data_IF_411381809345
#
_entry.id   IF_411381809345
#
_cell.length_a   1.000
_cell.length_b   1.000
_cell.length_c   1.000
_cell.angle_alpha   90.00
_cell.angle_beta   90.00
_cell.angle_gamma   90.00
#
_symmetry.space_group_name_H-M   'P 1'
#
loop_
_entity.id
_entity.type
_entity.pdbx_description
1 polymer ?
#
# COMPACT_ATOMS: atom_id res chain seq x y z
N UNK A 1 -62.94 -2.84 -32.95
CA UNK A 1 -63.06 -3.78 -31.59
C UNK A 1 -61.79 -4.68 -32.22
N UNK A 2 -60.63 -4.49 -31.55
CA UNK A 2 -59.12 -5.54 -31.35
C UNK A 2 -58.87 -5.15 -29.95
N UNK A 3 -58.62 -5.94 -28.98
CA UNK A 3 -58.56 -6.31 -27.71
C UNK A 3 -57.36 -5.89 -27.21
N UNK A 4 -57.42 -5.47 -26.02
CA UNK A 4 -56.01 -5.18 -25.00
C UNK A 4 -55.10 -6.31 -24.09
N UNK A 5 -54.35 -6.61 -24.73
CA UNK A 5 -53.54 -7.36 -23.44
C UNK A 5 -52.83 -6.39 -23.05
N UNK A 6 -52.97 -7.53 -21.54
CA UNK A 6 -52.10 -6.40 -20.77
C UNK A 6 -49.92 -6.87 -20.54
N UNK A 7 -49.40 -5.85 -20.35
CA UNK A 7 -48.09 -6.12 -20.67
C UNK A 7 -47.93 -6.78 -19.09
N UNK A 8 -47.46 -7.80 -18.43
CA UNK A 8 -46.83 -8.34 -17.79
C UNK A 8 -45.28 -7.62 -16.91
N UNK A 9 -45.58 -7.02 -16.04
CA UNK A 9 -44.17 -6.97 -14.85
C UNK A 9 -42.84 -7.73 -15.79
N UNK A 10 -42.16 -6.81 -15.87
CA UNK A 10 -40.31 -7.34 -16.26
C UNK A 10 -39.74 -6.04 -15.48
N UNK A 11 -39.48 -6.41 -14.39
CA UNK A 11 -37.84 -6.31 -13.64
C UNK A 11 -37.10 -7.76 -13.40
N UNK A 12 -36.47 -7.89 -14.18
CA UNK A 12 -35.10 -7.41 -12.95
C UNK A 12 -33.63 -7.04 -14.09
N UNK A 13 -33.26 -5.75 -13.87
CA UNK A 13 -32.12 -4.91 -14.30
C UNK A 13 -30.92 -5.01 -13.15
N UNK A 14 -31.35 -4.93 -12.18
CA UNK A 14 -30.42 -5.35 -10.85
C UNK A 14 -29.62 -6.20 -10.58
N UNK A 15 -30.28 -7.49 -10.89
CA UNK A 15 -29.10 -8.93 -10.52
C UNK A 15 -27.22 -8.86 -11.24
N UNK A 16 -27.85 -8.42 -12.18
CA UNK A 16 -26.39 -8.45 -13.36
C UNK A 16 -25.45 -7.15 -12.34
N UNK A 17 -25.74 -5.98 -12.39
CA UNK A 17 -24.70 -4.75 -11.36
C UNK A 17 -23.98 -5.39 -9.52
N UNK A 18 -25.25 -5.92 -9.03
CA UNK A 18 -24.45 -7.26 -7.98
C UNK A 18 -23.90 -7.99 -8.14
N UNK A 19 -23.66 -9.04 -9.02
CA UNK A 19 -22.36 -9.95 -9.34
C UNK A 19 -21.07 -9.54 -9.56
N UNK A 20 -21.15 -8.33 -10.61
CA UNK A 20 -19.83 -7.61 -10.97
C UNK A 20 -19.07 -6.73 -9.40
N UNK A 21 -19.99 -5.93 -8.90
CA UNK A 21 -19.20 -5.90 -7.77
C UNK A 21 -18.75 -7.19 -6.83
N UNK A 22 -19.20 -8.27 -6.35
CA UNK A 22 -19.18 -9.30 -5.69
C UNK A 22 -18.11 -10.23 -6.42
N UNK A 23 -18.08 -10.49 -7.74
CA UNK A 23 -16.83 -11.30 -8.39
C UNK A 23 -15.50 -10.28 -8.42
N UNK A 24 -15.49 -8.85 -7.88
CA UNK A 24 -14.48 -8.15 -8.07
C UNK A 24 -14.26 -7.77 -6.15
N UNK A 25 -14.97 -7.84 -5.47
CA UNK A 25 -14.77 -8.18 -4.45
C UNK A 25 -13.64 -9.38 -3.60
N UNK A 26 -14.43 -10.38 -4.08
CA UNK A 26 -13.65 -11.72 -3.65
C UNK A 26 -12.63 -12.38 -4.00
N UNK A 27 -12.29 -11.94 -5.78
CA UNK A 27 -10.34 -12.02 -5.94
C UNK A 27 -9.34 -11.81 -5.31
N UNK A 28 -9.65 -10.77 -4.14
CA UNK A 28 -8.31 -10.25 -3.03
C UNK A 28 -8.25 -10.79 -1.45
N UNK A 29 -8.62 -12.02 -1.76
CA UNK A 29 -8.76 -12.45 -0.11
C UNK A 29 -8.74 -14.08 -0.03
N UNK A 30 -8.31 -14.53 -1.04
CA UNK A 30 -7.46 -16.12 -0.97
C UNK A 30 -6.32 -16.40 -0.65
N UNK A 31 -5.75 -15.78 0.27
CA UNK A 31 -4.12 -16.12 0.74
C UNK A 31 -4.75 -15.88 2.20
N UNK A 32 -3.81 -16.74 2.70
CA UNK A 32 -3.86 -16.56 4.17
C UNK A 32 -3.72 -15.26 5.06
N UNK A 33 -4.10 -15.09 5.16
CA UNK A 33 -4.02 -13.71 5.96
C UNK A 33 -3.77 -14.32 7.33
N UNK A 34 -2.23 -14.15 8.10
CA UNK A 34 -1.94 -13.82 9.03
C UNK A 34 -2.30 -12.88 9.93
N UNK A 35 -3.43 -12.74 10.84
CA UNK A 35 -4.18 -11.49 11.53
C UNK A 35 -2.64 -10.63 12.03
N UNK A 36 -3.05 -9.21 11.35
CA UNK A 36 -2.21 -8.08 11.59
C UNK A 36 -1.57 -8.36 12.91
N UNK A 37 -2.26 -8.94 13.72
CA UNK A 37 -1.86 -8.48 15.17
C UNK A 37 -0.66 -9.64 15.84
N UNK A 38 -0.55 -10.76 14.49
CA UNK A 38 0.47 -11.83 14.88
C UNK A 38 1.84 -11.38 14.45
N UNK A 39 2.23 -10.24 13.55
CA UNK A 39 3.33 -9.65 13.27
C UNK A 39 3.56 -8.89 14.06
N UNK A 40 3.31 -8.07 14.93
CA UNK A 40 3.78 -7.37 15.80
C UNK A 40 4.48 -7.61 16.91
N UNK A 41 4.32 -8.84 17.42
CA UNK A 41 4.75 -9.58 18.33
C UNK A 41 5.88 -11.16 18.18
N UNK A 42 6.39 -11.18 17.18
CA UNK A 42 7.00 -12.07 16.20
C UNK A 42 8.37 -11.41 16.51
N UNK A 43 9.23 -12.09 17.55
CA UNK A 43 11.07 -11.42 17.60
C UNK A 43 11.60 -11.37 16.05
N UNK A 44 11.17 -11.79 15.10
CA UNK A 44 11.93 -12.43 13.32
C UNK A 44 11.70 -11.06 12.77
N UNK A 45 10.64 -9.98 13.20
CA UNK A 45 10.62 -8.69 12.50
C UNK A 45 11.47 -7.59 13.10
N UNK A 46 12.02 -6.82 11.48
CA UNK A 46 12.83 -5.94 12.45
C UNK A 46 12.38 -4.56 11.78
N UNK A 47 12.03 -3.66 12.91
CA UNK A 47 11.29 -2.87 12.60
C UNK A 47 11.97 -1.29 12.76
N UNK A 48 11.73 -0.65 11.51
CA UNK A 48 12.02 0.41 10.50
C UNK A 48 11.24 1.52 11.07
N UNK A 49 11.56 2.82 11.03
CA UNK A 49 10.57 4.17 10.89
C UNK A 49 11.38 5.29 10.06
N UNK A 50 10.44 5.03 9.03
CA UNK A 50 10.95 6.34 8.04
C UNK A 50 10.13 7.43 7.69
N UNK A 51 11.22 8.41 7.67
CA UNK A 51 10.44 10.11 7.49
C UNK A 51 10.36 10.04 6.12
N UNK A 52 9.57 10.59 5.05
CA UNK A 52 9.51 10.84 3.63
C UNK A 52 8.88 12.31 3.96
N UNK A 53 9.50 13.28 3.21
CA UNK A 53 9.70 14.87 2.80
C UNK A 53 8.86 15.20 2.06
N UNK A 54 8.64 16.35 1.74
CA UNK A 54 8.22 16.99 0.79
C UNK A 54 6.72 16.31 0.18
N UNK A 55 5.84 16.33 1.08
CA UNK A 55 4.52 15.46 1.04
C UNK A 55 3.60 16.36 0.34
N UNK A 56 3.87 17.49 0.59
CA UNK A 56 2.96 18.66 -0.13
C UNK A 56 2.85 18.78 -1.92
N UNK A 57 4.20 18.03 -1.79
CA UNK A 57 4.76 18.31 -3.27
C UNK A 57 4.34 16.76 -4.39
N UNK A 58 3.41 16.60 -3.27
CA UNK A 58 3.31 14.79 -4.32
C UNK A 58 2.38 15.02 -5.35
N UNK A 59 1.69 16.12 -5.45
CA UNK A 59 1.08 16.23 -6.31
C UNK A 59 1.59 16.82 -7.79
N UNK A 60 2.75 17.56 -7.69
CA UNK A 60 3.33 18.42 -8.39
C UNK A 60 5.12 18.03 -9.14
N UNK A 61 4.55 16.39 -8.25
CA UNK A 61 5.88 15.72 -9.27
C UNK A 61 5.60 15.41 -10.84
N UNK A 62 6.08 16.55 -11.82
CA UNK A 62 6.67 15.52 -12.89
C UNK A 62 7.22 14.57 -12.90
N UNK A 63 7.31 13.04 -13.22
CA UNK A 63 7.96 11.91 -13.09
C UNK A 63 9.34 11.57 -12.64
N UNK A 64 10.05 12.34 -12.27
CA UNK A 64 11.17 12.69 -12.07
C UNK A 64 11.51 12.94 -10.21
N UNK A 65 11.15 12.93 -9.41
CA UNK A 65 10.99 13.56 -8.03
C UNK A 65 10.49 13.00 -7.07
N UNK A 66 10.05 11.41 -7.03
CA UNK A 66 9.53 10.29 -5.71
C UNK A 66 10.60 11.11 -4.89
N UNK A 67 9.64 11.17 -3.68
CA UNK A 67 9.87 11.49 -2.05
C UNK A 67 10.44 10.17 -2.03
N UNK A 68 11.56 9.88 -1.82
CA UNK A 68 12.58 8.94 -1.21
C UNK A 68 12.73 9.37 0.35
N UNK A 69 12.58 7.86 1.08
CA UNK A 69 12.98 8.31 2.60
C UNK A 69 14.37 9.02 2.98
N UNK A 70 14.51 9.77 3.79
CA UNK A 70 15.93 9.95 4.03
C UNK A 70 17.17 8.85 4.37
N UNK A 71 16.25 8.33 5.63
CA UNK A 71 17.16 7.17 6.08
C UNK A 71 17.26 5.91 4.55
N UNK A 72 18.18 5.58 4.93
CA UNK A 72 18.09 3.46 4.15
C UNK A 72 18.76 2.73 5.45
N UNK A 73 17.78 1.71 5.22
CA UNK A 73 18.60 1.09 6.39
C UNK A 73 19.41 -0.71 5.62
N UNK A 74 20.52 -1.14 6.07
CA UNK A 74 21.34 -2.44 5.62
C UNK A 74 20.81 -3.25 6.47
N UNK A 75 20.28 -4.74 5.82
CA UNK A 75 19.90 -5.95 6.63
C UNK A 75 20.78 -6.84 5.77
N UNK A 76 21.47 -7.67 6.27
CA UNK A 76 21.87 -8.62 5.33
C UNK A 76 22.65 -8.31 3.82
N UNK A 77 23.36 -7.01 3.70
CA UNK A 77 23.85 -6.74 2.89
C UNK A 77 22.90 -5.88 1.85
N UNK A 78 21.62 -5.64 2.01
CA UNK A 78 20.92 -4.90 1.11
C UNK A 78 20.58 -3.99 1.87
N UNK A 79 20.16 -2.67 0.93
CA UNK A 79 19.83 -1.74 1.28
C UNK A 79 18.41 -1.30 1.04
N UNK A 80 17.31 -0.68 2.17
CA UNK A 80 16.57 -0.94 1.77
C UNK A 80 15.59 1.03 2.53
N UNK A 81 15.01 1.13 1.29
CA UNK A 81 14.31 2.24 1.76
C UNK A 81 12.76 2.41 0.89
N UNK A 82 11.89 3.56 0.93
CA UNK A 82 10.99 3.78 1.18
C UNK A 82 10.77 4.93 -0.31
N UNK A 83 9.75 4.69 -0.78
CA UNK A 83 9.35 6.14 -1.27
C UNK A 83 7.73 5.87 -1.79
N UNK A 84 7.50 7.42 -1.68
CA UNK A 84 5.65 7.53 -1.61
C UNK A 84 5.27 8.24 -3.57
N UNK A 85 4.54 7.73 -3.94
CA UNK A 85 3.73 7.95 -4.90
C UNK A 85 2.35 8.67 -5.14
N UNK A 86 2.26 9.65 -6.18
CA UNK A 86 1.01 10.57 -6.66
C UNK A 86 0.42 9.19 -7.24
N UNK A 87 -0.80 8.66 -6.86
CA UNK A 87 -1.56 7.93 -7.82
C UNK A 87 -2.82 8.97 -8.27
N UNK A 88 -3.68 9.12 -9.62
CA UNK A 88 -5.12 9.21 -9.85
C UNK A 88 -6.00 7.80 -10.35
N UNK A 89 -6.70 7.31 -9.36
CA UNK A 89 -7.40 6.28 -10.17
C UNK A 89 -8.20 6.65 -11.52
N UNK A 90 -8.39 6.57 -12.46
CA UNK A 90 -8.38 6.85 -13.62
C UNK A 90 -9.99 6.36 -13.87
N UNK A 91 -10.44 5.10 -12.76
CA UNK A 91 -12.00 4.95 -12.98
C UNK A 91 -13.12 5.47 -11.95
N UNK A 92 -12.02 6.00 -10.78
CA UNK A 92 -12.75 6.65 -9.65
C UNK A 92 -12.47 8.15 -9.50
N UNK A 93 -11.63 8.90 -10.30
CA UNK A 93 -10.81 10.13 -9.89
C UNK A 93 -10.19 10.18 -8.84
N UNK A 94 -10.04 9.42 -7.65
CA UNK A 94 -9.88 9.37 -6.26
C UNK A 94 -8.23 9.43 -6.71
N UNK A 95 -7.87 10.30 -5.84
CA UNK A 95 -6.52 10.80 -5.58
C UNK A 95 -5.70 9.55 -4.12
N UNK A 96 -4.29 8.59 -4.69
CA UNK A 96 -3.97 8.52 -3.65
C UNK A 96 -2.71 8.46 -3.37
N UNK A 97 -1.91 8.28 -2.38
CA UNK A 97 -0.69 8.25 -2.11
C UNK A 97 -0.53 6.39 -1.89
N UNK A 98 0.73 5.99 -2.99
CA UNK A 98 1.48 5.04 -2.96
C UNK A 98 2.33 4.86 -2.01
N UNK A 99 2.95 3.72 -1.70
CA UNK A 99 3.72 3.58 -0.36
C UNK A 99 4.18 2.27 -1.05
N UNK A 100 5.45 2.25 -1.71
CA UNK A 100 6.44 1.24 -1.95
C UNK A 100 7.91 1.21 -1.10
N UNK A 101 8.19 -0.32 -0.91
CA UNK A 101 9.24 -0.83 0.15
C UNK A 101 10.39 -1.27 -1.47
N UNK A 102 11.82 0.02 -1.29
CA UNK A 102 12.42 -0.82 -2.56
C UNK A 102 14.13 -1.17 -1.78
N UNK A 103 14.53 -2.49 -2.09
CA UNK A 103 15.62 -3.32 -2.32
C UNK A 103 16.88 -2.83 -2.99
N UNK A 104 17.44 -2.28 -2.62
CA UNK A 104 18.78 -2.53 -3.78
C UNK A 104 20.23 -2.91 -2.62
N UNK A 105 21.47 -3.58 -3.69
CA UNK A 105 22.38 -4.18 -3.17
C UNK A 105 23.54 -3.65 -4.36
N UNK A 106 24.64 -3.16 -3.93
CA UNK A 106 25.89 -3.02 -4.09
C UNK A 106 26.52 -4.37 -4.94
N UNK A 107 25.69 -5.59 -4.56
CA UNK A 107 26.45 -6.77 -5.18
C UNK A 107 25.52 -6.58 -6.16
N UNK A 108 26.01 -7.58 -7.53
CA UNK A 108 24.95 -8.02 -8.94
C UNK A 108 24.45 -9.08 -8.28
N UNK A 109 23.46 -9.19 -9.16
CA UNK A 109 23.08 -10.78 -9.10
C UNK A 109 22.32 -11.17 -7.39
N UNK A 110 21.49 -10.53 -6.78
CA UNK A 110 20.48 -10.59 -5.76
C UNK A 110 18.95 -11.17 -5.58
N UNK A 111 18.64 -11.68 -4.65
CA UNK A 111 17.23 -12.01 -4.58
C UNK A 111 17.33 -12.07 -3.35
N UNK A 112 15.79 -11.74 -3.08
CA UNK A 112 15.73 -11.71 -0.80
C UNK A 112 13.92 -12.28 -1.04
N UNK A 113 13.45 -12.97 -0.28
CA UNK A 113 12.08 -13.27 -0.34
C UNK A 113 12.24 -12.69 1.51
N UNK A 114 10.94 -11.98 1.35
CA UNK A 114 10.83 -10.81 2.40
C UNK A 114 9.21 -11.28 2.04
N UNK A 115 8.66 -11.23 3.93
CA UNK A 115 7.02 -10.61 4.63
C UNK A 115 7.62 -8.75 4.36
N UNK A 116 6.66 -7.93 4.49
CA UNK A 116 6.69 -6.91 4.99
C UNK A 116 5.67 -6.45 5.43
N UNK A 117 5.22 -5.36 6.26
CA UNK A 117 4.04 -4.47 6.18
C UNK A 117 4.38 -2.87 6.59
N UNK A 118 3.87 -2.13 6.42
CA UNK A 118 3.90 -0.71 6.45
C UNK A 118 2.43 -0.06 6.91
N UNK A 119 3.24 0.53 7.44
CA UNK A 119 1.62 1.80 8.44
C UNK A 119 1.97 3.29 8.18
N UNK A 120 1.64 3.72 8.30
CA UNK A 120 1.17 5.17 8.29
C UNK A 120 1.09 5.68 9.77
N UNK A 121 2.24 6.52 10.32
CA UNK A 121 1.50 6.73 11.78
C UNK A 121 1.19 8.23 11.83
N UNK A 122 0.07 8.44 13.01
CA UNK A 122 -0.37 9.57 13.25
C UNK A 122 0.91 10.19 14.42
N UNK A 123 0.87 11.40 14.13
CA UNK A 123 1.73 11.90 15.01
C UNK A 123 1.08 11.75 16.53
N UNK A 124 0.00 12.08 16.40
CA UNK A 124 -0.68 11.78 17.83
C UNK A 124 -0.59 10.55 18.83
N UNK A 125 0.46 10.48 19.97
CA UNK A 125 0.46 9.11 20.65
C UNK A 125 -0.52 8.75 21.44
N UNK A 126 -1.82 9.73 21.37
CA UNK A 126 -2.67 8.41 21.83
C UNK A 126 -3.86 8.62 20.64
N UNK A 127 -3.44 8.81 19.18
CA UNK A 127 -4.73 8.76 19.08
C UNK A 127 -4.66 6.98 17.89
N UNK A 128 -5.95 6.50 18.14
CA UNK A 128 -6.46 5.03 17.88
C UNK A 128 -6.38 4.70 16.10
N UNK A 129 -5.85 5.60 15.29
CA UNK A 129 -5.82 6.28 13.96
C UNK A 129 -4.74 5.23 13.49
N UNK A 130 -3.91 4.74 14.44
CA UNK A 130 -2.50 3.98 13.30
C UNK A 130 -2.78 3.20 13.11
N UNK A 131 -3.67 2.30 13.48
CA UNK A 131 -3.79 0.84 12.83
C UNK A 131 -4.77 0.62 11.22
N UNK A 132 -5.48 2.33 11.14
CA UNK A 132 -6.24 2.27 10.14
C UNK A 132 -5.45 2.02 8.79
N UNK A 133 -4.55 2.75 8.63
CA UNK A 133 -3.52 3.05 7.30
C UNK A 133 -2.33 2.07 7.33
N UNK A 134 -2.96 0.98 7.70
CA UNK A 134 -1.82 -0.29 7.74
C UNK A 134 -1.80 -1.05 6.99
N UNK A 135 -1.00 -1.72 5.77
CA UNK A 135 -1.18 -3.30 4.64
C UNK A 135 0.28 -3.84 5.02
N UNK A 136 0.11 -5.36 4.69
CA UNK A 136 0.64 -6.19 5.28
C UNK A 136 0.79 -7.09 4.02
N UNK A 137 2.00 -7.15 3.63
CA UNK A 137 2.29 -8.14 2.72
C UNK A 137 2.36 -9.63 2.34
N UNK A 138 2.49 -10.34 2.20
CA UNK A 138 2.93 -12.10 2.04
C UNK A 138 3.90 -12.07 1.69
N UNK A 139 5.40 -13.10 1.57
CA UNK A 139 6.29 -13.26 0.76
C UNK A 139 6.33 -12.64 -0.56
N UNK A 140 7.40 -11.94 -0.87
CA UNK A 140 7.72 -10.90 -2.13
C UNK A 140 9.04 -11.47 -2.04
N UNK A 141 9.24 -11.56 -3.48
CA UNK A 141 10.93 -11.77 -3.85
C UNK A 141 11.17 -10.41 -4.62
N UNK A 142 12.16 -9.66 -4.17
CA UNK A 142 12.92 -9.02 -4.42
C UNK A 142 14.20 -9.18 -4.90
N UNK A 143 14.64 -8.69 -6.43
CA UNK A 143 15.73 -9.26 -6.92
C UNK A 143 16.60 -8.13 -7.97
N UNK A 144 17.64 -8.50 -8.34
CA UNK A 144 18.13 -7.54 -9.05
C UNK A 144 18.16 -7.62 -10.87
N UNK A 145 18.05 -8.72 -11.47
CA UNK A 145 17.67 -9.15 -12.42
C UNK A 145 16.59 -10.11 -12.45
N UNK A 146 15.90 -9.63 -13.40
CA UNK A 146 14.88 -10.59 -13.98
C UNK A 146 13.57 -9.42 -14.94
N UNK A 147 12.36 -10.35 -14.02
CA UNK A 147 11.16 -9.59 -14.13
C UNK A 147 10.52 -9.20 -13.32
N UNK A 148 10.94 -9.60 -11.63
CA UNK A 148 10.31 -8.71 -10.74
C UNK A 148 11.12 -7.93 -10.43
N UNK A 149 10.07 -6.70 -9.69
CA UNK A 149 10.81 -5.56 -9.48
C UNK A 149 11.50 -5.96 -7.89
N UNK A 150 12.25 -4.61 -8.04
CA UNK A 150 13.28 -4.42 -7.11
C UNK A 150 12.49 -3.60 -5.93
N UNK A 151 10.82 -3.26 -6.43
CA UNK A 151 10.18 -2.56 -5.09
C UNK A 151 9.01 -3.22 -5.29
N UNK A 152 8.46 -3.10 -3.86
CA UNK A 152 6.81 -3.83 -3.69
C UNK A 152 6.05 -2.63 -3.30
N UNK A 153 4.59 -2.82 -3.17
CA UNK A 153 3.91 -1.70 -2.67
C UNK A 153 2.74 -1.81 -2.60
N UNK A 154 1.96 -0.53 -2.45
CA UNK A 154 0.58 -0.06 -2.61
C UNK A 154 0.34 0.75 -3.00
N UNK A 155 -0.21 0.98 -4.58
CA UNK A 155 -0.49 1.82 -5.46
C UNK A 155 -1.99 2.63 -4.43
N UNK A 156 -2.59 2.21 -4.37
CA UNK A 156 -3.80 2.57 -3.29
C UNK A 156 -3.53 2.36 -1.73
N UNK A 157 -2.75 3.17 -1.66
CA UNK A 157 -2.50 2.96 0.39
C UNK A 157 -3.31 3.30 0.99
N UNK A 158 -3.12 4.88 0.72
CA UNK A 158 -3.95 6.13 1.30
C UNK A 158 -4.64 7.13 0.34
N UNK A 159 -5.66 7.10 1.05
CA UNK A 159 -6.68 8.42 0.19
C UNK A 159 -5.88 10.06 0.29
N UNK A 160 -5.43 11.00 -0.72
CA UNK A 160 -5.60 12.41 -0.16
C UNK A 160 -5.83 12.70 0.36
N UNK A 161 -7.20 12.64 0.47
CA UNK A 161 -8.26 13.35 1.41
C UNK A 161 -8.11 12.70 2.66
N UNK A 162 -7.75 11.69 2.89
CA UNK A 162 -7.52 11.28 4.45
C UNK A 162 -5.98 11.46 4.97
N UNK A 163 -5.19 11.37 4.04
CA UNK A 163 -3.60 12.16 4.02
C UNK A 163 -4.01 13.50 4.65
N UNK A 164 -4.57 14.57 4.18
CA UNK A 164 -4.40 15.76 3.85
C UNK A 164 -5.50 16.50 5.11
N UNK A 165 -6.36 15.08 5.92
CA UNK A 165 -7.00 16.21 6.48
C UNK A 165 -6.27 16.36 7.93
N UNK A 166 -6.40 17.66 8.66
CA UNK A 166 -5.84 17.92 9.82
C UNK A 166 -6.35 17.16 11.08
N UNK A 167 -7.68 16.54 11.00
CA UNK A 167 -8.11 15.76 12.06
C UNK A 167 -7.20 14.33 12.39
N UNK A 168 -6.41 13.84 10.97
CA UNK A 168 -5.97 12.51 10.92
C UNK A 168 -4.70 12.72 11.31
N UNK A 169 -3.93 14.23 11.31
CA UNK A 169 -2.83 14.05 12.12
C UNK A 169 -1.44 13.61 11.53
N UNK A 170 -1.80 13.17 10.20
CA UNK A 170 -0.26 12.28 9.39
C UNK A 170 0.81 12.84 9.18
N UNK A 171 0.67 14.19 8.58
CA UNK A 171 1.52 15.06 8.10
C UNK A 171 2.14 16.21 8.87
N UNK A 172 3.07 16.56 9.62
CA UNK A 172 4.20 17.09 10.49
C UNK A 172 4.97 17.40 9.75
N UNK A 173 5.24 18.67 9.87
CA UNK A 173 6.23 19.78 8.96
C UNK A 173 6.68 19.16 7.99
N UNK A 174 5.52 19.23 6.76
CA UNK A 174 5.86 18.61 4.93
C UNK A 174 6.11 17.15 5.20
N UNK A 175 6.49 16.36 6.04
CA UNK A 175 6.54 15.08 6.52
C UNK A 175 5.52 13.76 6.58
N UNK A 176 5.52 12.54 6.69
CA UNK A 176 4.97 11.62 6.99
C UNK A 176 6.26 10.60 7.81
N UNK A 177 5.63 9.82 8.69
CA UNK A 177 6.28 8.78 9.28
C UNK A 177 5.76 7.73 8.61
N UNK A 178 6.59 6.78 8.09
CA UNK A 178 6.32 5.08 7.81
C UNK A 178 6.87 4.84 8.94
N UNK A 179 6.32 3.55 9.32
CA UNK A 179 7.00 2.00 10.08
C UNK A 179 6.66 0.90 9.19
N UNK A 180 7.69 0.51 9.02
CA UNK A 180 7.96 -1.08 8.64
C UNK A 180 7.85 -2.36 9.42
N UNK A 181 7.69 -2.83 9.28
CA UNK A 181 8.22 -4.15 9.76
C UNK A 181 8.57 -5.23 8.91
N UNK A 182 9.55 -5.35 8.50
CA UNK A 182 10.40 -6.18 7.77
C UNK A 182 10.91 -7.71 8.38
N UNK A 183 10.55 -9.03 7.44
CA UNK A 183 11.03 -9.97 8.12
C UNK A 183 11.53 -10.96 6.53
N UNK A 184 13.05 -11.19 6.92
CA UNK A 184 13.66 -12.10 5.86
C UNK A 184 13.31 -13.47 6.09
N UNK A 185 12.69 -13.90 5.32
CA UNK A 185 12.55 -15.27 4.80
C UNK A 185 13.41 -15.87 4.34
N UNK A 186 13.79 -15.53 3.41
CA UNK A 186 15.14 -16.52 2.55
C UNK A 186 15.98 -15.45 2.18
N UNK A 187 17.54 -15.89 1.80
CA UNK A 187 18.47 -15.00 0.99
C UNK A 187 18.94 -16.10 0.33
N UNK A 188 19.30 -15.85 -0.79
CA UNK A 188 20.26 -16.89 -1.38
C UNK A 188 21.94 -16.81 -1.13
#
# INVERSE_FOLDING_TARGET
MFEFMPIAHNKPFNKYKENIQKKQLDKFNDEPRKSSKDLKDSSDYLRFLFTVTDIKKLKDISEKTIPYSQEKYSVNHLKWDFYAEYYNDPDTSVEYMGLYLHCDSERKDWEVCSSYQLALLTNDPFSKKRDICMKSSCDRMFESIGSHESEWGWRLFVTLSTLFDPNNDYIKDDSIRVEVCLKINSTD
#
